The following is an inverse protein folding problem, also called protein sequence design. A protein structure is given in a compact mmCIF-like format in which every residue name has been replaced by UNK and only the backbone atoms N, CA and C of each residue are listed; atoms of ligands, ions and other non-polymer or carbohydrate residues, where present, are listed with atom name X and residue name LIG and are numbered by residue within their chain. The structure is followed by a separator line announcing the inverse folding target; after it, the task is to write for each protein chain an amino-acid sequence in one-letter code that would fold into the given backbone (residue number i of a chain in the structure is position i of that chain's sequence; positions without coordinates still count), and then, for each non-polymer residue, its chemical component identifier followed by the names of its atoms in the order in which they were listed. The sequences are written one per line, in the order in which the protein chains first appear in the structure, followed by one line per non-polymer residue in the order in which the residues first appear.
data_IF_143332987606
#
_entry.id   IF_143332987606
#
_cell.length_a   1.000
_cell.length_b   1.000
_cell.length_c   1.000
_cell.angle_alpha   90.00
_cell.angle_beta   90.00
_cell.angle_gamma   90.00
#
_symmetry.space_group_name_H-M   'P 1'
#
loop_
_entity.id
_entity.type
_entity.pdbx_description
1 polymer ?
#
# COMPACT_ATOMS: atom_id res chain seq x y z
N UNK A 1 -17.33 33.40 -41.84
CA UNK A 1 -16.34 34.36 -40.23
C UNK A 1 -16.57 32.82 -39.21
N UNK A 2 -15.36 31.99 -39.60
CA UNK A 2 -15.20 30.83 -38.87
C UNK A 2 -14.47 31.41 -37.34
N UNK A 3 -15.23 30.83 -36.33
CA UNK A 3 -15.13 30.72 -34.52
C UNK A 3 -15.23 29.59 -34.35
N UNK A 4 -13.34 29.02 -33.94
CA UNK A 4 -12.96 28.02 -33.30
C UNK A 4 -13.73 26.71 -32.62
N UNK A 5 -13.75 25.95 -33.72
CA UNK A 5 -14.03 24.55 -32.74
C UNK A 5 -12.61 23.89 -32.48
N UNK A 6 -12.06 24.80 -31.37
CA UNK A 6 -10.98 24.38 -30.76
C UNK A 6 -10.35 24.05 -29.34
N UNK A 7 -11.98 23.87 -28.70
CA UNK A 7 -12.11 23.42 -26.66
C UNK A 7 -11.94 22.00 -27.05
N UNK A 8 -11.72 20.66 -27.77
CA UNK A 8 -11.65 19.49 -27.18
C UNK A 8 -10.29 19.02 -26.79
N UNK A 9 -9.54 19.67 -26.55
CA UNK A 9 -8.24 18.96 -25.97
C UNK A 9 -6.99 19.59 -24.61
N UNK A 10 -8.61 20.14 -23.94
CA UNK A 10 -8.04 19.66 -22.51
C UNK A 10 -8.27 18.50 -21.95
N UNK A 11 -7.23 17.99 -22.25
CA UNK A 11 -7.36 16.43 -21.31
C UNK A 11 -6.57 16.91 -20.09
N UNK A 12 -6.71 17.21 -19.15
CA UNK A 12 -5.30 17.31 -17.60
C UNK A 12 -5.38 16.17 -17.08
N UNK A 13 -5.19 15.19 -17.70
CA UNK A 13 -4.40 14.12 -17.02
C UNK A 13 -2.95 14.73 -16.46
N UNK A 14 -2.94 15.97 -16.15
CA UNK A 14 -2.09 16.02 -14.86
C UNK A 14 -1.38 15.09 -14.09
N UNK A 15 -0.58 14.74 -14.37
CA UNK A 15 0.56 14.14 -13.69
C UNK A 15 0.30 14.01 -12.18
N UNK A 16 -0.44 13.36 -11.81
CA UNK A 16 -0.33 12.90 -10.33
C UNK A 16 1.07 12.51 -9.88
N UNK A 17 1.84 13.26 -8.57
CA UNK A 17 2.77 13.11 -9.02
C UNK A 17 3.08 11.86 -8.16
N UNK A 18 4.29 10.99 -9.06
CA UNK A 18 4.76 9.93 -8.73
C UNK A 18 4.40 9.60 -6.67
N UNK A 19 4.91 10.62 -5.98
CA UNK A 19 4.73 10.57 -4.57
C UNK A 19 3.35 10.36 -4.16
N UNK A 20 2.32 11.40 -5.16
CA UNK A 20 0.72 10.70 -4.48
C UNK A 20 0.16 9.59 -4.55
N UNK A 21 0.66 8.95 -5.70
CA UNK A 21 0.09 7.71 -6.45
C UNK A 21 1.20 6.65 -5.84
N UNK A 22 2.37 6.46 -5.17
CA UNK A 22 3.13 5.76 -4.29
C UNK A 22 2.65 6.05 -2.43
N UNK A 23 2.26 6.87 -1.79
CA UNK A 23 1.65 7.53 -1.07
C UNK A 23 1.67 6.04 -0.08
N UNK A 24 1.01 5.36 0.05
CA UNK A 24 -0.14 4.60 1.05
C UNK A 24 1.25 3.30 0.36
N UNK A 25 1.32 2.99 -0.30
CA UNK A 25 2.45 1.82 -0.41
C UNK A 25 4.22 2.04 0.19
N UNK A 26 4.05 3.79 0.10
CA UNK A 26 5.42 3.84 0.60
C UNK A 26 5.43 4.22 2.20
N UNK A 27 4.34 4.50 2.97
CA UNK A 27 3.70 4.31 3.94
C UNK A 27 3.79 2.93 4.60
N UNK A 28 3.22 1.80 4.39
CA UNK A 28 2.77 0.77 4.83
C UNK A 28 4.16 -0.30 4.76
N UNK A 29 5.22 0.17 3.61
CA UNK A 29 6.23 -1.01 3.67
C UNK A 29 7.29 -0.16 4.65
N UNK A 30 7.46 1.14 5.06
CA UNK A 30 8.20 1.19 6.82
C UNK A 30 7.32 0.90 8.07
N UNK A 31 6.32 0.70 7.73
CA UNK A 31 5.25 0.45 8.88
C UNK A 31 5.34 -1.02 9.25
N UNK A 32 5.02 -1.54 8.22
CA UNK A 32 5.67 -3.45 8.24
C UNK A 32 7.32 -3.27 8.65
N UNK A 33 7.98 -3.15 8.43
CA UNK A 33 9.40 -3.31 8.26
C UNK A 33 10.03 -2.93 9.83
N UNK A 34 9.31 -1.87 10.35
CA UNK A 34 9.86 -1.23 11.99
C UNK A 34 8.81 -2.08 12.88
N UNK A 35 7.44 -2.14 12.61
CA UNK A 35 6.50 -3.50 13.21
C UNK A 35 7.91 -4.61 13.54
N UNK A 36 7.85 -5.34 12.46
CA UNK A 36 8.63 -6.45 12.57
C UNK A 36 9.73 -6.54 13.18
N UNK A 37 10.19 -5.34 12.92
CA UNK A 37 12.18 -5.30 13.54
C UNK A 37 12.15 -5.13 15.00
N UNK A 38 10.90 -4.16 15.49
CA UNK A 38 10.54 -4.58 16.49
C UNK A 38 10.47 -5.87 17.68
N UNK A 39 9.61 -6.41 17.12
CA UNK A 39 8.99 -8.09 17.19
C UNK A 39 10.49 -8.48 17.76
N UNK A 40 11.84 -8.46 17.18
CA UNK A 40 13.51 -8.84 17.61
C UNK A 40 13.30 -8.63 18.81
N UNK A 41 13.20 -7.51 18.98
CA UNK A 41 13.94 -7.16 20.78
C UNK A 41 12.72 -7.19 21.88
N UNK A 42 11.03 -7.36 21.23
CA UNK A 42 10.36 -7.13 22.66
C UNK A 42 9.80 -9.17 22.90
N UNK A 43 9.36 -8.69 23.96
CA UNK A 43 8.75 -10.29 24.21
C UNK A 43 7.46 -10.29 24.19
N UNK A 44 6.16 -11.59 24.04
CA UNK A 44 5.06 -11.69 23.34
C UNK A 44 4.06 -10.56 23.84
N UNK A 45 4.42 -10.31 25.08
CA UNK A 45 3.32 -9.24 25.22
C UNK A 45 3.33 -7.23 24.85
N UNK A 46 4.69 -7.29 24.33
CA UNK A 46 5.18 -5.97 23.25
C UNK A 46 4.83 -6.59 21.99
N UNK A 47 5.35 -7.66 21.39
CA UNK A 47 4.78 -7.69 20.30
C UNK A 47 3.81 -8.00 19.76
N UNK A 48 2.32 -8.11 20.23
CA UNK A 48 0.77 -8.19 20.56
C UNK A 48 0.18 -7.04 20.66
N UNK A 49 1.12 -5.45 21.31
CA UNK A 49 0.77 -4.53 21.53
C UNK A 49 1.58 -3.80 20.36
N UNK A 50 2.55 -4.00 19.68
CA UNK A 50 3.07 -3.48 18.77
C UNK A 50 2.07 -3.27 17.25
N UNK A 51 1.60 -5.11 17.39
CA UNK A 51 1.01 -5.55 16.19
C UNK A 51 -0.72 -5.00 16.39
N UNK A 52 -1.15 -4.69 17.57
CA UNK A 52 -2.38 -4.30 17.53
C UNK A 52 -2.42 -2.44 17.24
N UNK A 53 -1.72 -1.73 17.74
CA UNK A 53 -1.29 0.06 17.22
C UNK A 53 -0.81 -0.44 15.74
N UNK A 54 0.05 -1.20 15.10
CA UNK A 54 0.37 -0.94 13.90
C UNK A 54 -0.73 -1.50 13.10
N UNK A 55 -1.55 -2.14 13.19
CA UNK A 55 -2.88 -2.44 13.11
C UNK A 55 -3.77 -1.28 12.66
N UNK A 56 -4.26 -0.90 14.01
CA UNK A 56 -5.57 -0.01 14.18
C UNK A 56 -4.64 1.44 12.98
N UNK A 57 -3.48 1.53 13.59
CA UNK A 57 -2.66 2.54 12.49
C UNK A 57 -3.24 2.25 10.75
N UNK A 58 -2.59 1.25 10.15
CA UNK A 58 -2.67 0.99 8.82
C UNK A 58 -4.23 0.90 8.65
N UNK A 59 -5.39 0.12 9.36
CA UNK A 59 -6.18 0.18 8.91
C UNK A 59 -6.89 2.05 8.90
N UNK A 60 -6.32 3.17 9.77
CA UNK A 60 -6.78 4.13 9.88
C UNK A 60 -6.14 5.03 8.51
N UNK A 61 -4.89 4.52 7.97
CA UNK A 61 -4.50 4.72 6.87
C UNK A 61 -5.13 4.37 5.65
N UNK A 62 -5.93 3.14 5.67
CA UNK A 62 -6.42 2.28 4.38
C UNK A 62 -7.68 3.18 4.62
N UNK A 63 -8.77 3.23 5.22
CA UNK A 63 -9.82 3.92 5.05
C UNK A 63 -9.42 5.59 4.64
N UNK A 64 -8.72 5.98 4.93
CA UNK A 64 -7.98 7.68 4.34
C UNK A 64 -7.73 7.24 2.97
N UNK A 65 -6.81 6.63 3.01
CA UNK A 65 -6.51 6.28 1.10
C UNK A 65 -7.82 5.63 0.45
N UNK A 66 -8.70 5.42 0.55
CA UNK A 66 -9.89 4.84 0.74
C UNK A 66 -10.80 6.00 0.32
N UNK A 67 -10.64 6.65 1.37
CA UNK A 67 -11.81 8.40 1.10
C UNK A 67 -10.90 8.96 -0.21
N UNK A 68 -9.96 8.86 -0.10
CA UNK A 68 -8.60 9.60 -0.94
C UNK A 68 -8.92 9.21 -2.73
N UNK A 69 -9.71 8.07 -2.83
CA UNK A 69 -9.86 6.83 -3.89
C UNK A 69 -8.47 6.75 -4.73
N UNK A 70 -7.46 6.49 -4.05
CA UNK A 70 -6.30 6.11 -4.07
C UNK A 70 -6.16 4.54 -4.62
N UNK A 71 -7.16 3.86 -4.63
CA UNK A 71 -6.68 2.38 -5.11
C UNK A 71 -7.15 2.17 -6.32
N UNK A 72 -6.11 1.88 -7.38
CA UNK A 72 -6.83 1.80 -8.54
C UNK A 72 -8.05 1.18 -8.83
N UNK A 73 -8.34 -0.24 -8.20
CA UNK A 73 -9.47 -0.74 -8.25
C UNK A 73 -9.91 -2.04 -6.68
N UNK A 74 -10.43 -2.59 -6.64
CA UNK A 74 -11.10 -3.35 -5.71
C UNK A 74 -9.80 -4.85 -5.32
N UNK A 75 -9.14 -4.55 -5.96
CA UNK A 75 -7.70 -6.03 -6.07
C UNK A 75 -6.63 -5.41 -5.42
N UNK A 76 -6.51 -3.98 -5.75
CA UNK A 76 -5.24 -3.17 -5.44
C UNK A 76 -5.85 -2.73 -3.94
N UNK A 77 -7.14 -2.28 -3.99
CA UNK A 77 -6.78 -2.09 -2.62
C UNK A 77 -6.89 -3.82 -1.53
N UNK A 78 -7.51 -4.87 -2.02
CA UNK A 78 -7.66 -5.88 -1.60
C UNK A 78 -5.86 -6.34 -1.04
N UNK A 79 -4.91 -6.31 -2.47
CA UNK A 79 -3.38 -6.86 -1.84
C UNK A 79 -3.25 -5.36 -1.22
N UNK A 80 -3.35 -4.34 -0.74
CA UNK A 80 -2.65 -3.32 0.35
C UNK A 80 -3.38 -4.06 1.76
N UNK A 81 -5.01 -4.37 1.80
CA UNK A 81 -5.50 -4.83 3.34
C UNK A 81 -5.06 -6.20 3.76
N UNK A 82 -3.96 -7.01 2.61
CA UNK A 82 -3.31 -8.21 3.10
C UNK A 82 -2.40 -8.16 3.76
N UNK A 83 -1.37 -7.26 3.44
CA UNK A 83 -0.11 -6.84 4.29
C UNK A 83 -0.68 -6.11 6.09
N UNK A 84 -1.74 -5.31 5.99
CA UNK A 84 -2.34 -4.64 7.13
C UNK A 84 -2.81 -6.40 7.66
N UNK A 85 -3.35 -7.19 7.39
CA UNK A 85 -4.11 -8.66 8.04
C UNK A 85 -2.98 -9.31 8.32
N UNK A 86 -1.51 -9.37 7.43
CA UNK A 86 -0.53 -10.07 7.54
C UNK A 86 0.28 -9.88 9.02
N UNK A 87 0.21 -8.04 9.54
CA UNK A 87 0.89 -7.26 10.69
C UNK A 87 -0.23 -7.99 11.81
N UNK A 88 -1.34 -7.90 11.50
CA UNK A 88 -2.47 -7.98 12.52
C UNK A 88 -2.19 -9.67 13.21
N UNK A 89 -2.33 -10.42 11.76
CA UNK A 89 -2.42 -11.95 12.26
C UNK A 89 -0.95 -12.37 12.97
N UNK A 90 0.18 -12.09 12.19
CA UNK A 90 1.44 -12.55 13.05
C UNK A 90 1.65 -12.13 14.47
N UNK A 91 1.04 -10.41 14.64
CA UNK A 91 1.51 -9.55 15.84
C UNK A 91 0.70 -10.30 16.99
N UNK A 92 -0.90 -10.94 16.66
CA UNK A 92 -1.59 -11.56 17.51
C UNK A 92 -1.47 -12.68 17.93
N UNK A 93 -1.51 -13.45 17.23
CA UNK A 93 -1.57 -15.00 16.70
C UNK A 93 -0.58 -15.51 17.19
N UNK A 94 0.46 -15.21 16.52
CA UNK A 94 1.74 -15.87 16.89
C UNK A 94 3.08 -14.79 17.30
N UNK A 95 2.75 -14.45 18.26
CA UNK A 95 3.55 -13.90 19.41
C UNK A 95 5.30 -14.59 19.31
N UNK A 96 6.07 -15.11 18.17
CA UNK A 96 7.35 -15.91 18.51
C UNK A 96 8.07 -15.48 17.41
N UNK A 97 8.96 -14.84 17.21
CA UNK A 97 9.28 -14.18 15.86
C UNK A 97 11.12 -14.73 16.26
N UNK A 98 11.77 -15.65 15.65
CA UNK A 98 13.19 -15.87 16.27
C UNK A 98 13.71 -15.74 14.52
N UNK A 99 13.50 -15.35 13.81
CA UNK A 99 14.18 -15.00 12.42
C UNK A 99 13.64 -14.04 11.61
N UNK A 100 14.47 -13.74 10.46
CA UNK A 100 14.37 -12.88 9.23
C UNK A 100 13.75 -13.42 8.40
N UNK A 101 12.44 -14.36 8.43
CA UNK A 101 12.07 -14.62 7.15
C UNK A 101 10.82 -13.45 6.79
N UNK A 102 10.10 -12.72 7.84
CA UNK A 102 9.46 -11.30 7.22
C UNK A 102 9.85 -10.62 6.40
N UNK A 103 11.38 -10.77 6.32
CA UNK A 103 11.75 -9.90 4.76
C UNK A 103 11.04 -10.36 3.37
N UNK A 104 11.46 -11.73 3.77
CA UNK A 104 10.90 -12.36 2.35
C UNK A 104 8.93 -12.11 2.07
N UNK A 105 8.24 -12.09 3.29
CA UNK A 105 6.94 -11.89 3.21
C UNK A 105 6.84 -10.03 2.34
N UNK A 106 7.62 -9.18 3.16
CA UNK A 106 8.25 -7.84 2.28
C UNK A 106 8.40 -7.49 1.33
N UNK A 107 9.36 -8.96 0.44
CA UNK A 107 9.94 -8.68 -0.68
C UNK A 107 8.71 -9.30 -1.85
N UNK A 108 7.81 -10.17 -1.06
CA UNK A 108 6.93 -10.72 -1.40
C UNK A 108 5.97 -9.59 -2.08
N UNK A 109 5.67 -8.60 -1.04
CA UNK A 109 4.48 -7.67 -1.11
C UNK A 109 4.56 -6.35 -2.09
N UNK A 110 5.58 -5.84 -1.90
CA UNK A 110 6.73 -5.42 -2.99
C UNK A 110 6.43 -5.36 -4.46
N UNK A 111 6.77 -7.01 -4.35
CA UNK A 111 6.57 -7.37 -5.59
C UNK A 111 5.47 -7.28 -6.31
N UNK A 112 4.25 -8.09 -5.34
CA UNK A 112 2.68 -8.25 -5.68
C UNK A 112 1.96 -6.74 -5.80
N UNK A 113 2.20 -6.28 -5.02
CA UNK A 113 1.34 -4.81 -4.92
C UNK A 113 2.13 -4.14 -5.99
N UNK A 114 3.40 -3.85 -5.87
CA UNK A 114 4.12 -2.62 -6.95
C UNK A 114 3.84 -3.26 -8.31
N UNK A 115 4.22 -4.69 -8.11
CA UNK A 115 4.18 -4.89 -9.96
C UNK A 115 2.65 -4.89 -10.38
N UNK A 116 1.75 -5.28 -9.79
CA UNK A 116 0.25 -5.17 -9.88
C UNK A 116 0.38 -3.46 -10.38
N UNK A 117 0.61 -2.90 -9.31
CA UNK A 117 -0.05 -0.81 -9.78
C UNK A 117 1.27 -0.87 -10.52
N UNK A 118 2.10 -0.85 -10.88
CA UNK A 118 3.19 -0.48 -12.43
C UNK A 118 2.30 -1.42 -13.50
N UNK A 119 1.71 -2.42 -13.29
CA UNK A 119 1.11 -2.89 -14.34
C UNK A 119 -0.16 -1.94 -14.99
N UNK A 120 -0.92 -1.59 -13.91
CA UNK A 120 -2.18 -1.10 -14.59
C UNK A 120 -2.27 0.14 -14.57
N UNK A 121 -0.59 0.77 -14.65
CA UNK A 121 -0.24 2.07 -15.05
C UNK A 121 -0.06 2.00 -16.08
N UNK A 122 0.98 1.35 -16.66
CA UNK A 122 1.04 0.81 -18.15
C UNK A 122 -0.01 0.69 -19.25
N UNK A 123 -0.92 0.30 -18.66
CA UNK A 123 -2.16 -0.38 -19.10
C UNK A 123 -3.04 0.65 -19.54
N UNK A 124 -3.38 1.72 -18.78
CA UNK A 124 -3.83 3.29 -19.04
C UNK A 124 -2.80 4.01 -19.71
N UNK A 125 -2.20 3.90 -19.73
CA UNK A 125 -0.67 4.83 -20.60
C UNK A 125 -1.39 4.08 -22.38
N UNK A 126 -1.60 3.00 -22.28
CA UNK A 126 -1.69 2.56 -23.49
C UNK A 126 -2.92 2.85 -24.49
N UNK A 127 -3.61 2.35 -23.51
CA UNK A 127 -5.45 2.69 -23.73
C UNK A 127 -5.51 4.21 -24.35
N UNK A 128 -4.89 5.30 -23.87
CA UNK A 128 -4.62 6.68 -24.43
C UNK A 128 -3.93 7.02 -25.29
N UNK A 129 -3.44 6.03 -26.06
CA UNK A 129 -3.00 6.67 -27.18
C UNK A 129 -3.57 6.04 -28.49
#
# INVERSE_FOLDING_TARGET
MDTTVNDLHSSPAKHASFWKFWSFSLFLIPLYLISFHLWLVLGPRGIMMVGIIATVVGIIAFLEASKQKYFLNRWDAFFHSTVIFDIFMEGVFIPLHIGYSFYLCAISFVIIVGGYRWWLSKKKSREAV
#
